data_IF_869719513044
#
_entry.id   IF_869719513044
#
_cell.length_a   1.000
_cell.length_b   1.000
_cell.length_c   1.000
_cell.angle_alpha   90.00
_cell.angle_beta   90.00
_cell.angle_gamma   90.00
#
_symmetry.space_group_name_H-M   'P 1'
#
loop_
_entity.id
_entity.type
_entity.pdbx_description
1 polymer ?
#
# COMPACT_ATOMS: atom_id res chain seq x y z
N UNK A 1 -12.95 -14.56 10.56
CA UNK A 1 -11.39 -13.56 10.04
C UNK A 1 -11.85 -11.79 9.56
N UNK A 2 -11.07 -10.70 10.27
CA UNK A 2 -11.91 -9.91 9.76
C UNK A 2 -11.03 -9.28 8.85
N UNK A 3 -11.59 -8.26 7.38
CA UNK A 3 -10.39 -7.69 6.85
C UNK A 3 -9.85 -6.91 7.49
N UNK A 4 -8.53 -6.68 7.22
CA UNK A 4 -7.22 -5.52 7.70
C UNK A 4 -8.10 -4.04 7.02
N UNK A 5 -8.25 -3.22 8.22
CA UNK A 5 -8.64 -1.56 8.10
C UNK A 5 -7.50 -0.96 7.60
N UNK A 6 -7.65 -0.07 6.49
CA UNK A 6 -6.41 0.85 6.15
C UNK A 6 -7.53 2.33 5.78
N UNK A 7 -6.57 3.43 5.97
CA UNK A 7 -7.27 4.65 6.12
C UNK A 7 -6.84 4.73 4.38
N UNK A 8 -8.01 5.92 4.12
CA UNK A 8 -7.80 6.52 2.91
C UNK A 8 -6.93 6.92 1.89
N UNK A 9 -6.16 7.12 2.70
CA UNK A 9 -4.65 7.10 2.11
C UNK A 9 -3.81 6.08 1.91
N UNK A 10 -3.89 5.32 2.84
CA UNK A 10 -3.42 3.86 2.80
C UNK A 10 -4.48 3.30 1.52
N UNK A 11 -5.39 3.62 1.10
CA UNK A 11 -5.77 3.10 0.24
C UNK A 11 -5.75 3.37 -1.33
N UNK A 12 -5.64 4.63 -1.62
CA UNK A 12 -4.80 5.23 -2.28
C UNK A 12 -3.33 4.80 -3.07
N UNK A 13 -2.59 4.40 -1.84
CA UNK A 13 -1.28 3.53 -2.22
C UNK A 13 -1.23 2.43 -2.46
N UNK A 14 -2.23 1.98 -1.86
CA UNK A 14 -2.52 0.10 -2.60
C UNK A 14 -2.93 0.38 -3.41
N UNK A 15 -3.84 1.68 -4.35
CA UNK A 15 -4.24 1.47 -5.43
C UNK A 15 -3.07 1.08 -6.72
N UNK A 16 -2.48 1.91 -6.31
CA UNK A 16 -1.00 1.95 -7.08
C UNK A 16 -0.33 0.92 -7.12
N UNK A 17 -0.15 0.38 -5.90
CA UNK A 17 0.60 -1.20 -5.64
C UNK A 17 0.18 -1.76 -6.40
N UNK A 18 -1.23 -2.32 -6.73
CA UNK A 18 -1.95 -3.18 -7.01
C UNK A 18 -1.68 -2.98 -8.64
N UNK A 19 -1.76 -1.92 -8.84
CA UNK A 19 -1.47 -2.02 -10.86
C UNK A 19 0.08 -1.80 -10.83
N UNK A 20 1.04 -1.87 -10.13
CA UNK A 20 2.08 -1.90 -10.59
C UNK A 20 3.09 -2.87 -10.06
N UNK A 21 2.35 -4.03 -8.66
CA UNK A 21 3.33 -5.38 -8.15
C UNK A 21 3.58 -6.34 -8.86
N UNK A 22 4.63 -7.18 -8.66
CA UNK A 22 5.74 -5.99 -7.94
C UNK A 22 6.77 -5.11 -8.27
N UNK A 23 7.26 -4.31 -7.70
CA UNK A 23 7.49 -3.45 -8.09
C UNK A 23 8.81 -2.77 -7.08
N UNK A 24 9.75 -2.15 -6.96
CA UNK A 24 10.59 -1.85 -6.26
C UNK A 24 10.33 -0.85 -5.19
N UNK A 25 10.24 -0.76 -3.92
CA UNK A 25 10.06 0.15 -3.42
C UNK A 25 10.40 2.01 -3.79
N UNK A 26 11.56 1.99 -4.43
CA UNK A 26 11.97 3.09 -4.78
C UNK A 26 11.28 3.47 -5.82
N UNK A 27 10.86 2.88 -7.14
CA UNK A 27 9.95 2.81 -7.96
C UNK A 27 8.43 3.49 -7.29
N UNK A 28 8.12 2.43 -6.76
CA UNK A 28 7.15 3.36 -5.78
C UNK A 28 6.78 4.11 -5.23
N UNK A 29 7.81 4.26 -4.49
CA UNK A 29 7.68 5.99 -3.70
C UNK A 29 7.81 7.00 -5.02
N UNK A 30 8.40 6.55 -6.14
CA UNK A 30 8.53 7.79 -7.02
C UNK A 30 6.75 7.48 -7.48
N UNK A 31 6.34 7.07 -7.52
CA UNK A 31 4.98 7.09 -8.17
C UNK A 31 4.22 7.82 -7.25
N UNK A 32 4.27 7.50 -5.88
CA UNK A 32 3.11 8.04 -5.35
C UNK A 32 3.79 9.47 -5.09
N UNK A 33 5.57 9.64 -5.34
CA UNK A 33 5.07 11.32 -5.45
C UNK A 33 4.50 12.09 -6.37
N UNK A 34 4.60 11.20 -7.81
CA UNK A 34 3.53 11.98 -8.66
C UNK A 34 2.14 12.16 -8.43
N UNK A 35 1.88 10.54 -7.83
CA UNK A 35 0.29 10.42 -8.09
C UNK A 35 -0.49 10.87 -6.82
N UNK A 36 0.26 11.05 -5.45
CA UNK A 36 -0.35 11.66 -4.47
C UNK A 36 0.26 12.70 -3.80
N UNK A 37 1.21 13.22 -4.54
CA UNK A 37 2.21 14.47 -3.73
C UNK A 37 2.76 14.04 -2.37
N UNK A 38 2.83 12.54 -2.16
CA UNK A 38 3.90 12.38 -1.02
C UNK A 38 5.15 12.52 -1.00
N UNK A 39 5.92 13.14 -0.27
CA UNK A 39 7.01 12.71 0.19
C UNK A 39 7.70 11.48 -0.20
N UNK A 40 9.27 10.96 -0.50
CA UNK A 40 9.65 9.82 -0.41
C UNK A 40 9.57 9.26 0.91
N UNK A 41 9.90 9.82 1.97
CA UNK A 41 9.74 9.34 3.34
C UNK A 41 8.33 8.75 4.25
N UNK A 42 7.45 9.50 3.38
CA UNK A 42 6.03 9.37 3.97
C UNK A 42 5.81 8.13 3.40
N UNK A 43 6.57 7.82 2.21
CA UNK A 43 6.29 6.24 1.21
C UNK A 43 6.51 5.25 1.90
N UNK A 44 8.24 5.21 2.54
CA UNK A 44 8.48 4.08 2.77
C UNK A 44 7.78 4.01 4.67
N UNK A 45 7.48 5.35 5.25
CA UNK A 45 6.82 4.75 6.37
C UNK A 45 5.48 4.17 6.45
N UNK A 46 4.53 4.63 5.50
CA UNK A 46 3.72 3.58 4.98
C UNK A 46 3.97 2.13 4.63
N UNK A 47 5.24 2.10 3.92
CA UNK A 47 5.31 0.81 3.10
C UNK A 47 5.85 -0.29 4.31
N UNK A 48 6.25 0.14 5.50
CA UNK A 48 7.16 -0.24 6.73
C UNK A 48 5.10 -0.35 7.62
N UNK A 49 4.73 0.04 7.82
CA UNK A 49 3.59 0.23 8.43
C UNK A 49 2.53 -0.44 7.84
N UNK A 50 2.13 -1.13 6.67
CA UNK A 50 1.21 -1.96 6.07
C UNK A 50 1.75 -3.29 5.81
N UNK A 51 3.11 -3.27 6.04
CA UNK A 51 4.06 -4.27 6.05
C UNK A 51 3.92 -5.12 7.42
N UNK A 52 3.71 -4.66 8.42
CA UNK A 52 3.67 -5.00 9.84
C UNK A 52 2.33 -5.29 9.88
N UNK A 53 1.47 -4.44 9.11
CA UNK A 53 -0.08 -4.82 9.43
C UNK A 53 -0.72 -6.13 8.95
N UNK A 54 0.33 -7.06 8.22
CA UNK A 54 0.13 -8.04 7.14
C UNK A 54 -0.61 -7.39 5.59
N UNK A 55 -0.45 -6.22 5.25
CA UNK A 55 -1.47 -5.73 4.19
C UNK A 55 -0.39 -5.75 2.90
N UNK A 56 0.97 -5.47 3.17
CA UNK A 56 1.81 -5.71 2.03
C UNK A 56 3.02 -6.72 2.33
N UNK A 57 4.00 -6.67 1.25
CA UNK A 57 5.14 -7.66 1.82
C UNK A 57 6.17 -6.75 1.26
N UNK A 58 7.32 -6.55 2.28
CA UNK A 58 8.44 -6.26 1.33
C UNK A 58 9.65 -6.69 1.58
N UNK A 59 10.02 -7.45 0.50
CA UNK A 59 11.26 -8.44 0.46
C UNK A 59 12.36 -7.76 -0.43
N UNK A 60 13.20 -7.84 -0.17
CA UNK A 60 14.68 -7.43 -0.99
C UNK A 60 14.22 -6.06 -1.61
N UNK A 61 13.68 -5.19 -0.86
CA UNK A 61 13.18 -4.14 -1.64
C UNK A 61 11.81 -4.03 -2.68
N UNK A 62 11.68 -5.14 -3.06
CA UNK A 62 9.99 -5.80 -3.65
C UNK A 62 9.10 -5.66 -3.07
N UNK A 63 8.38 -4.27 -3.53
CA UNK A 63 6.69 -4.14 -3.22
C UNK A 63 5.47 -5.23 -3.41
N UNK A 64 4.91 -5.87 -2.86
CA UNK A 64 3.63 -6.67 -3.43
C UNK A 64 2.49 -6.73 -2.26
N UNK A 65 1.65 -6.48 -2.87
CA UNK A 65 0.42 -6.95 -2.14
C UNK A 65 -0.33 -8.39 -1.24
N UNK A 66 -0.81 -8.62 0.19
CA UNK A 66 -0.85 -9.22 0.85
C UNK A 66 -2.08 -9.86 0.65
N UNK A 67 -2.65 -8.54 0.19
CA UNK A 67 -4.80 -8.84 0.71
C UNK A 67 -4.97 -8.11 -0.93
N UNK A 68 -6.49 -8.68 -1.53
CA UNK A 68 -6.50 -8.01 -2.69
C UNK A 68 -7.62 -6.78 -2.02
N UNK A 69 -7.52 -6.10 -3.99
CA UNK A 69 -8.21 -4.57 -3.52
C UNK A 69 -9.69 -5.10 -3.17
N UNK A 70 -10.52 -5.97 -3.36
CA UNK A 70 -11.77 -6.41 -3.33
C UNK A 70 -11.53 -6.47 -1.43
N UNK A 71 -10.99 -7.25 -1.03
CA UNK A 71 -10.66 -7.23 0.57
C UNK A 71 -10.73 -6.06 1.62
N UNK A 72 -10.09 -5.28 0.89
CA UNK A 72 -9.51 -3.72 1.73
C UNK A 72 -11.07 -3.01 1.33
N UNK A 73 -11.43 -3.01 -0.19
CA UNK A 73 -12.39 -1.81 -0.18
C UNK A 73 -13.49 -2.52 0.57
N UNK A 74 -13.88 -3.62 0.81
CA UNK A 74 -15.19 -3.92 2.32
C UNK A 74 -15.30 -3.49 3.04
N UNK A 75 -13.84 -3.61 3.67
CA UNK A 75 -13.85 -3.64 5.19
C UNK A 75 -13.35 -1.99 5.09
N UNK A 76 -13.37 -1.00 4.03
CA UNK A 76 -13.87 0.39 4.13
C UNK A 76 -15.03 1.00 4.08
N UNK A 77 -15.78 0.30 2.97
CA UNK A 77 -17.15 0.60 2.97
C UNK A 77 -17.74 0.41 4.49
N UNK A 78 -17.76 -0.17 5.35
CA UNK A 78 -18.05 -0.55 6.56
C UNK A 78 -18.28 0.26 7.73
N UNK A 79 -16.94 1.21 7.42
CA UNK A 79 -17.02 2.50 7.81
C UNK A 79 -18.25 3.06 7.97
#
# INVERSE_FOLDING_TARGET
MSTPKVFESEYRFCLILWDHEPIKSRDLAQLCEEQLGWKVTTTYTVIKRLSERGVIKNENTIVSSLVSKEQIQTAEIEE
#
